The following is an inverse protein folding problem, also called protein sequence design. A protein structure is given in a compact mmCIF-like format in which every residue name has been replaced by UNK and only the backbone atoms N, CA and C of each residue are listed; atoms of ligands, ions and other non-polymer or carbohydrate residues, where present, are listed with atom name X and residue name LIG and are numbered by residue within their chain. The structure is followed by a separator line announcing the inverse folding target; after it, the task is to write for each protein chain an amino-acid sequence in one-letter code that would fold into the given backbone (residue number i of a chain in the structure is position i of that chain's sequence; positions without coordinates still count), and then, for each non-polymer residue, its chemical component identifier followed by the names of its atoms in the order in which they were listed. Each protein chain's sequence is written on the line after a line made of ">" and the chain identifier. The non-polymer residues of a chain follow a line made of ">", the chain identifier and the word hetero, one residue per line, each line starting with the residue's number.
data_IF_341782716140
#
_entry.id   IF_341782716140
#
_cell.length_a   1.000
_cell.length_b   1.000
_cell.length_c   1.000
_cell.angle_alpha   90.00
_cell.angle_beta   90.00
_cell.angle_gamma   90.00
#
_symmetry.space_group_name_H-M   'P 1'
#
loop_
_entity.id
_entity.type
_entity.pdbx_description
1 polymer ?
#
# COMPACT_ATOMS: atom_id res chain seq x y z
N UNK A 1 -46.49 82.45 97.76
CA UNK A 1 -47.21 81.84 97.24
C UNK A 1 -46.42 80.13 97.03
N UNK A 2 -46.70 79.28 97.52
CA UNK A 2 -45.70 78.07 96.89
C UNK A 2 -46.55 76.80 96.27
N UNK A 3 -46.13 76.81 94.56
CA UNK A 3 -46.98 75.97 94.08
C UNK A 3 -46.58 74.68 94.31
N UNK A 4 -47.34 73.42 94.80
CA UNK A 4 -47.13 72.15 94.20
C UNK A 4 -47.17 72.09 93.36
N UNK A 5 -46.37 70.91 92.81
CA UNK A 5 -46.38 70.45 91.07
C UNK A 5 -46.84 68.90 91.66
N UNK A 6 -47.91 68.44 91.41
CA UNK A 6 -48.67 67.56 91.63
C UNK A 6 -48.84 66.50 90.56
N UNK A 7 -47.87 66.99 89.28
CA UNK A 7 -47.47 66.26 88.19
C UNK A 7 -46.47 64.85 88.70
N UNK A 8 -46.79 64.38 89.50
CA UNK A 8 -46.38 62.80 89.99
C UNK A 8 -45.85 62.12 88.52
N UNK A 9 -44.18 61.42 88.33
CA UNK A 9 -44.24 60.66 87.15
C UNK A 9 -44.76 59.36 86.88
N UNK A 10 -45.45 59.15 87.78
CA UNK A 10 -46.39 57.62 87.63
C UNK A 10 -47.50 57.97 86.13
N UNK A 11 -48.52 59.24 86.81
CA UNK A 11 -49.35 59.57 85.48
C UNK A 11 -48.52 59.67 83.88
N UNK A 12 -47.66 59.73 83.81
CA UNK A 12 -47.47 59.63 82.51
C UNK A 12 -48.18 58.23 81.80
N UNK A 13 -48.98 58.97 80.60
CA UNK A 13 -49.08 57.26 79.78
C UNK A 13 -48.37 56.95 79.27
N UNK A 14 -48.22 55.55 79.57
CA UNK A 14 -47.08 54.58 78.69
C UNK A 14 -47.31 54.66 77.78
N UNK A 15 -46.87 54.94 76.84
CA UNK A 15 -46.75 54.90 74.96
C UNK A 15 -46.50 54.15 74.64
N UNK A 16 -47.62 52.51 74.93
CA UNK A 16 -46.77 51.47 73.97
C UNK A 16 -46.36 51.32 72.44
N UNK A 17 -45.54 52.10 72.32
CA UNK A 17 -44.68 52.31 71.16
C UNK A 17 -44.73 51.38 70.39
N UNK A 18 -44.97 49.74 70.64
CA UNK A 18 -45.05 48.67 69.52
C UNK A 18 -45.90 48.16 70.26
N UNK A 19 -47.86 48.74 69.87
CA UNK A 19 -49.09 47.04 70.37
C UNK A 19 -48.43 45.89 69.54
N UNK A 20 -48.54 44.97 70.25
CA UNK A 20 -48.30 43.70 69.64
C UNK A 20 -48.45 42.78 68.22
N UNK A 21 -49.97 43.87 67.97
CA UNK A 21 -50.22 43.60 66.70
C UNK A 21 -49.55 44.36 65.73
N UNK A 22 -48.99 45.53 65.84
CA UNK A 22 -47.66 46.10 64.92
C UNK A 22 -46.27 45.52 65.03
N UNK A 23 -46.41 44.37 65.85
CA UNK A 23 -44.88 43.54 65.78
C UNK A 23 -45.08 42.64 65.08
N UNK A 24 -46.54 41.95 64.80
CA UNK A 24 -47.02 40.85 64.18
C UNK A 24 -46.78 40.90 63.02
N UNK A 25 -47.30 42.57 62.17
CA UNK A 25 -47.59 42.96 61.11
C UNK A 25 -46.36 43.48 60.55
N UNK A 26 -45.36 43.96 61.52
CA UNK A 26 -43.99 43.94 60.54
C UNK A 26 -42.88 42.84 60.95
N UNK A 27 -43.08 41.98 61.52
CA UNK A 27 -42.71 40.92 61.68
C UNK A 27 -42.83 39.88 60.26
N UNK A 28 -44.30 39.79 59.73
CA UNK A 28 -44.67 39.13 58.51
C UNK A 28 -44.16 39.73 56.78
N UNK A 29 -44.35 41.46 57.55
CA UNK A 29 -43.58 42.25 56.47
C UNK A 29 -42.46 42.03 56.14
N UNK A 30 -41.72 41.78 57.27
CA UNK A 30 -40.27 41.25 57.00
C UNK A 30 -40.43 39.50 56.38
N UNK A 31 -40.94 39.21 56.97
CA UNK A 31 -40.80 37.51 56.43
C UNK A 31 -41.34 37.67 55.16
N UNK A 32 -42.30 38.19 54.61
CA UNK A 32 -42.67 38.62 52.96
C UNK A 32 -41.20 38.87 52.08
N UNK A 33 -40.82 40.14 52.74
CA UNK A 33 -39.77 41.19 52.09
C UNK A 33 -38.80 39.19 52.08
N UNK A 34 -37.98 38.65 52.86
CA UNK A 34 -37.70 37.71 52.78
C UNK A 34 -37.26 36.42 51.92
N UNK A 35 -38.43 35.99 52.21
CA UNK A 35 -39.64 35.11 50.93
C UNK A 35 -39.20 35.45 49.66
N UNK A 36 -39.94 37.28 49.45
CA UNK A 36 -39.69 37.79 47.90
C UNK A 36 -38.26 37.24 47.28
N UNK A 37 -37.77 38.31 48.33
CA UNK A 37 -36.00 38.42 47.97
C UNK A 37 -35.64 36.73 47.67
N UNK A 38 -35.67 36.10 48.18
CA UNK A 38 -34.95 34.42 48.21
C UNK A 38 -35.84 34.04 47.04
N UNK A 39 -36.98 33.96 46.55
CA UNK A 39 -37.65 33.76 45.19
C UNK A 39 -36.76 34.44 43.93
N UNK A 40 -36.67 35.48 43.97
CA UNK A 40 -35.98 36.29 42.98
C UNK A 40 -34.40 35.49 43.08
N UNK A 41 -33.52 35.32 43.77
CA UNK A 41 -32.28 34.67 43.96
C UNK A 41 -32.59 33.18 43.35
N UNK A 42 -33.43 32.73 43.55
CA UNK A 42 -33.58 31.08 43.18
C UNK A 42 -33.78 31.39 41.32
N UNK A 43 -34.65 32.35 41.69
CA UNK A 43 -35.03 31.77 39.91
C UNK A 43 -34.06 32.45 38.99
N UNK A 44 -32.80 32.96 39.35
CA UNK A 44 -31.28 33.51 38.70
C UNK A 44 -30.35 31.98 38.60
N UNK A 45 -30.56 31.32 40.11
CA UNK A 45 -29.66 30.08 40.28
C UNK A 45 -30.19 28.89 38.96
N UNK A 46 -31.38 29.04 38.72
CA UNK A 46 -32.32 27.54 37.92
C UNK A 46 -31.57 28.34 36.18
N UNK A 47 -31.72 29.47 35.89
CA UNK A 47 -30.82 30.30 34.63
C UNK A 47 -29.77 29.50 34.39
N UNK A 48 -28.98 30.32 35.04
CA UNK A 48 -27.55 29.98 35.26
C UNK A 48 -27.36 28.33 35.64
N UNK A 49 -27.87 27.26 36.42
CA UNK A 49 -27.54 26.29 36.08
C UNK A 49 -28.29 25.68 35.25
N UNK A 50 -29.33 26.16 34.18
CA UNK A 50 -29.26 25.58 32.67
C UNK A 50 -28.53 26.01 31.80
N UNK A 51 -28.14 27.12 32.28
CA UNK A 51 -26.71 27.57 30.85
C UNK A 51 -25.82 26.47 31.12
N UNK A 52 -25.19 26.38 32.77
CA UNK A 52 -24.02 25.82 32.62
C UNK A 52 -24.28 24.29 32.00
N UNK A 53 -25.51 23.43 32.55
CA UNK A 53 -25.72 22.14 32.05
C UNK A 53 -25.81 22.28 30.40
N UNK A 54 -26.19 22.99 29.60
CA UNK A 54 -26.08 23.14 27.97
C UNK A 54 -24.91 22.93 27.50
N UNK A 55 -23.86 24.16 28.28
CA UNK A 55 -22.63 23.94 27.84
C UNK A 55 -22.08 23.19 27.97
N UNK A 56 -22.00 22.03 29.28
CA UNK A 56 -21.50 20.71 29.88
C UNK A 56 -21.82 19.75 28.36
N UNK A 57 -23.03 19.81 28.24
CA UNK A 57 -23.53 18.92 27.36
C UNK A 57 -22.82 19.11 25.75
N UNK A 58 -22.81 20.15 25.47
CA UNK A 58 -22.47 20.53 23.97
C UNK A 58 -21.04 20.37 24.08
N UNK A 59 -20.21 20.63 25.37
CA UNK A 59 -18.31 20.17 25.72
C UNK A 59 -18.32 18.24 25.64
N UNK A 60 -19.61 18.29 26.40
CA UNK A 60 -19.38 16.38 26.04
C UNK A 60 -19.64 16.26 24.91
N UNK A 61 -20.62 16.33 23.83
CA UNK A 61 -21.05 16.03 22.14
C UNK A 61 -19.20 16.50 21.67
N UNK A 62 -18.78 17.62 21.57
CA UNK A 62 -17.35 17.89 21.28
C UNK A 62 -16.23 17.31 21.57
N UNK A 63 -16.35 16.61 22.58
CA UNK A 63 -15.22 15.74 23.00
C UNK A 63 -15.52 14.05 22.65
N UNK A 64 -16.68 13.79 22.43
CA UNK A 64 -16.90 12.76 21.84
C UNK A 64 -16.60 12.59 20.23
N UNK A 65 -17.51 13.81 19.44
CA UNK A 65 -16.86 14.01 18.04
C UNK A 65 -14.82 13.89 17.88
N UNK A 66 -14.49 14.55 19.19
CA UNK A 66 -13.24 14.69 18.88
C UNK A 66 -12.29 13.43 18.80
N UNK A 67 -12.97 12.26 19.95
CA UNK A 67 -12.16 11.15 20.42
C UNK A 67 -12.61 10.03 19.30
N UNK A 68 -13.90 10.40 18.89
CA UNK A 68 -14.33 9.61 17.43
C UNK A 68 -12.99 10.25 15.86
N UNK A 69 -13.02 11.36 15.48
CA UNK A 69 -12.48 11.88 14.99
C UNK A 69 -11.07 11.29 15.12
N UNK A 70 -10.50 11.94 16.39
CA UNK A 70 -9.23 10.63 16.78
C UNK A 70 -8.99 8.98 16.17
N UNK A 71 -10.01 8.02 16.68
CA UNK A 71 -10.43 7.04 16.98
C UNK A 71 -10.41 6.90 14.78
N UNK A 72 -10.82 7.57 14.15
CA UNK A 72 -10.86 7.40 12.93
C UNK A 72 -9.18 7.47 12.04
N UNK A 73 -8.43 8.89 12.44
CA UNK A 73 -6.88 8.81 12.21
C UNK A 73 -6.04 7.93 12.72
N UNK A 74 -6.53 7.27 14.19
CA UNK A 74 -5.75 6.27 14.30
C UNK A 74 -5.92 5.13 13.74
N UNK A 75 -7.00 4.86 13.26
CA UNK A 75 -6.91 3.40 12.31
C UNK A 75 -6.94 3.73 11.26
N UNK A 76 -6.42 5.17 10.63
CA UNK A 76 -6.36 5.62 9.26
C UNK A 76 -4.80 4.44 9.62
N UNK A 77 -4.61 3.36 8.31
CA UNK A 77 -3.65 2.95 7.81
C UNK A 77 -2.64 3.91 7.71
N UNK A 78 -1.65 4.32 8.60
CA UNK A 78 -0.34 5.22 8.20
C UNK A 78 0.01 5.15 6.51
N UNK A 79 -0.39 6.29 6.39
CA UNK A 79 0.31 6.88 5.10
C UNK A 79 1.50 6.33 4.35
N UNK A 80 2.43 6.16 6.36
CA UNK A 80 3.75 5.50 5.60
C UNK A 80 3.55 3.81 5.19
N UNK A 81 2.90 3.52 5.62
CA UNK A 81 2.61 1.85 5.10
C UNK A 81 1.70 1.88 4.08
N UNK A 82 1.32 2.72 3.28
CA UNK A 82 0.29 3.10 1.82
C UNK A 82 1.52 3.46 1.10
N UNK A 83 2.54 4.11 1.24
CA UNK A 83 3.83 4.70 0.58
C UNK A 83 4.59 3.31 0.53
N UNK A 84 4.59 2.82 1.46
CA UNK A 84 5.92 1.35 1.10
C UNK A 84 4.84 0.35 0.77
N UNK A 85 4.09 0.67 0.74
CA UNK A 85 3.40 -1.04 -0.67
C UNK A 85 3.09 0.20 -2.04
N UNK A 86 3.29 0.98 -2.54
CA UNK A 86 3.58 1.75 -3.58
C UNK A 86 4.64 1.36 -4.06
N UNK A 87 5.44 2.02 -3.60
CA UNK A 87 7.39 1.80 -3.90
C UNK A 87 7.32 0.33 -3.61
N UNK A 88 7.26 -0.59 -3.24
CA UNK A 88 7.39 -2.29 -3.03
C UNK A 88 6.13 -2.32 -4.58
N UNK A 89 5.01 -1.87 -5.14
CA UNK A 89 4.16 -2.39 -6.79
C UNK A 89 5.43 -1.52 -7.42
N UNK A 90 5.66 -0.68 -7.47
CA UNK A 90 6.59 0.21 -8.26
C UNK A 90 7.91 -0.66 -8.71
N UNK A 91 8.46 -0.90 -7.84
CA UNK A 91 9.50 -1.97 -7.64
C UNK A 91 9.64 -3.41 -8.37
N UNK A 92 8.22 -3.76 -8.72
CA UNK A 92 7.89 -4.68 -8.74
C UNK A 92 7.25 -5.27 -10.03
N UNK A 93 6.83 -3.62 -10.83
CA UNK A 93 6.46 -3.29 -12.24
C UNK A 93 7.55 -3.37 -13.00
N UNK A 94 8.49 -2.55 -12.14
CA UNK A 94 9.54 -2.13 -12.79
C UNK A 94 10.79 -3.30 -13.57
N UNK A 95 10.88 -4.60 -12.29
CA UNK A 95 11.73 -5.84 -12.22
C UNK A 95 10.79 -6.49 -13.69
N UNK A 96 9.64 -6.55 -13.70
CA UNK A 96 8.40 -7.16 -14.51
C UNK A 96 8.61 -6.73 -15.57
N UNK A 97 8.92 -5.47 -16.15
CA UNK A 97 8.89 -4.22 -17.10
C UNK A 97 10.55 -4.98 -17.80
N UNK A 98 11.26 -4.85 -16.56
CA UNK A 98 12.70 -4.59 -17.42
C UNK A 98 12.94 -6.58 -18.27
N UNK A 99 12.21 -7.20 -17.63
CA UNK A 99 12.22 -9.19 -17.95
C UNK A 99 11.66 -8.66 -19.13
N UNK A 100 9.97 -8.47 -19.20
CA UNK A 100 9.51 -8.35 -20.70
C UNK A 100 10.10 -7.39 -21.77
N UNK A 101 11.12 -6.42 -21.90
CA UNK A 101 12.08 -5.46 -22.45
C UNK A 101 12.89 -6.27 -22.62
N UNK A 102 13.58 -7.36 -21.63
CA UNK A 102 14.77 -8.11 -22.37
C UNK A 102 14.50 -9.20 -22.75
N UNK A 103 13.02 -9.35 -22.83
CA UNK A 103 12.38 -10.76 -23.58
C UNK A 103 12.02 -10.06 -24.92
N UNK A 104 11.76 -8.40 -24.97
CA UNK A 104 11.28 -8.24 -26.11
C UNK A 104 12.56 -8.12 -27.09
N UNK A 105 13.77 -7.60 -26.79
CA UNK A 105 14.89 -7.26 -27.68
C UNK A 105 15.65 -8.56 -27.69
N UNK A 106 15.36 -9.65 -27.02
CA UNK A 106 15.40 -11.10 -27.48
C UNK A 106 14.45 -11.41 -28.32
N UNK A 107 14.37 -10.86 -29.59
CA UNK A 107 13.38 -11.57 -30.32
C UNK A 107 12.19 -12.64 -30.60
N UNK A 108 11.38 -12.20 -29.95
CA UNK A 108 9.78 -12.54 -29.82
C UNK A 108 9.60 -13.51 -31.19
N UNK A 109 10.11 -12.89 -32.64
CA UNK A 109 9.83 -13.83 -33.75
C UNK A 109 10.22 -14.94 -33.47
N UNK A 110 11.00 -15.63 -33.04
CA UNK A 110 11.49 -17.09 -33.06
C UNK A 110 10.64 -18.28 -32.32
N UNK A 111 9.75 -17.34 -31.89
CA UNK A 111 8.91 -18.18 -31.09
C UNK A 111 7.98 -19.20 -31.31
N UNK A 112 8.11 -20.26 -32.63
CA UNK A 112 8.32 -21.20 -33.19
C UNK A 112 9.23 -21.86 -33.59
N UNK A 113 10.57 -21.12 -34.01
CA UNK A 113 11.73 -21.78 -34.62
C UNK A 113 12.79 -22.47 -34.10
N UNK A 114 13.47 -22.22 -32.56
CA UNK A 114 14.58 -22.70 -32.10
C UNK A 114 14.37 -24.02 -31.06
N UNK A 115 12.69 -24.16 -30.73
CA UNK A 115 12.38 -25.34 -29.83
C UNK A 115 12.57 -26.72 -30.89
N UNK A 116 11.74 -26.80 -32.02
CA UNK A 116 12.20 -27.81 -33.21
C UNK A 116 13.34 -28.21 -33.63
N UNK A 117 14.07 -26.97 -33.74
CA UNK A 117 16.00 -27.43 -33.89
C UNK A 117 16.59 -27.93 -32.90
N UNK A 118 16.04 -27.46 -31.84
CA UNK A 118 17.39 -28.53 -30.83
C UNK A 118 16.19 -29.87 -30.20
N UNK A 119 14.99 -29.74 -30.96
CA UNK A 119 14.38 -31.25 -30.54
C UNK A 119 14.28 -32.43 -31.98
N UNK A 120 14.87 -31.80 -33.25
CA UNK A 120 15.56 -32.86 -34.21
C UNK A 120 16.77 -33.11 -34.13
N UNK A 121 17.85 -32.31 -33.10
CA UNK A 121 19.35 -31.95 -33.11
C UNK A 121 19.08 -33.13 -32.03
N UNK A 122 18.04 -33.73 -30.57
CA UNK A 122 18.41 -34.52 -29.69
C UNK A 122 17.72 -36.04 -30.55
N UNK A 123 16.62 -36.18 -31.20
CA UNK A 123 16.44 -36.97 -31.61
C UNK A 123 17.60 -37.82 -32.50
N UNK A 124 18.74 -37.15 -33.30
CA UNK A 124 19.52 -37.45 -33.74
C UNK A 124 20.98 -37.87 -32.93
N UNK A 125 20.84 -38.96 -31.97
CA UNK A 125 21.87 -38.90 -31.32
C UNK A 125 23.07 -39.88 -32.13
N UNK A 126 24.28 -39.07 -32.24
CA UNK A 126 25.15 -40.28 -33.18
C UNK A 126 26.10 -40.72 -31.93
N UNK A 127 26.63 -41.56 -32.14
CA UNK A 127 28.22 -42.19 -31.15
C UNK A 127 29.53 -41.30 -31.47
N UNK A 128 29.65 -41.32 -33.00
CA UNK A 128 30.75 -40.34 -33.73
C UNK A 128 30.89 -38.92 -33.88
N UNK A 129 29.89 -38.08 -33.40
CA UNK A 129 29.55 -37.03 -33.31
C UNK A 129 29.12 -36.24 -32.38
N UNK A 130 29.89 -35.66 -31.09
CA UNK A 130 29.36 -34.16 -30.21
C UNK A 130 29.37 -32.86 -30.44
N UNK A 131 28.14 -32.11 -30.39
CA UNK A 131 27.81 -30.90 -30.24
C UNK A 131 28.24 -30.01 -29.13
N UNK A 132 28.97 -28.89 -29.08
CA UNK A 132 29.52 -28.68 -28.21
C UNK A 132 28.94 -27.00 -28.18
N UNK A 133 28.74 -26.51 -29.39
CA UNK A 133 27.87 -25.22 -29.47
C UNK A 133 26.96 -24.93 -30.52
N UNK A 134 26.02 -24.52 -30.20
CA UNK A 134 24.93 -24.24 -31.61
C UNK A 134 24.59 -22.44 -31.52
N UNK A 135 24.92 -22.11 -32.85
CA UNK A 135 24.48 -20.64 -32.46
C UNK A 135 23.36 -20.27 -33.69
N UNK A 136 22.48 -19.65 -33.22
CA UNK A 136 21.55 -19.30 -34.48
C UNK A 136 21.40 -17.85 -34.68
N UNK A 137 21.52 -17.30 -35.81
CA UNK A 137 21.34 -15.85 -35.66
C UNK A 137 20.52 -15.81 -37.16
N UNK A 138 19.31 -14.68 -36.86
CA UNK A 138 18.41 -14.32 -37.79
C UNK A 138 18.19 -16.24 -38.78
N UNK A 139 18.65 -16.27 -39.78
CA UNK A 139 18.52 -17.40 -41.01
C UNK A 139 19.83 -18.19 -40.80
N UNK A 140 20.93 -18.65 -39.98
CA UNK A 140 22.19 -18.96 -40.09
C UNK A 140 21.68 -20.23 -39.31
N UNK A 141 22.64 -20.92 -39.09
CA UNK A 141 23.00 -21.87 -38.15
C UNK A 141 24.14 -22.50 -38.28
N UNK A 142 24.96 -22.29 -36.93
CA UNK A 142 25.80 -22.73 -36.85
C UNK A 142 26.15 -23.90 -35.77
N UNK A 143 26.94 -24.60 -36.81
CA UNK A 143 26.94 -25.96 -35.45
C UNK A 143 28.30 -26.32 -35.09
N UNK A 144 28.89 -26.42 -34.09
CA UNK A 144 30.01 -26.89 -33.61
C UNK A 144 30.48 -27.68 -32.94
N UNK A 145 31.73 -28.98 -32.89
CA UNK A 145 31.43 -30.22 -32.51
C UNK A 145 32.91 -30.93 -32.86
N UNK A 146 32.54 -32.30 -32.38
CA UNK A 146 33.66 -33.04 -32.32
C UNK A 146 33.63 -34.00 -32.87
N UNK A 147 34.67 -34.80 -33.48
CA UNK A 147 34.08 -36.18 -34.02
C UNK A 147 35.42 -36.78 -33.94
N UNK A 148 35.37 -38.15 -34.14
CA UNK A 148 36.85 -39.03 -33.44
C UNK A 148 36.83 -39.71 -35.60
N UNK A 149 35.68 -39.26 -36.54
CA UNK A 149 35.72 -39.71 -38.21
C UNK A 149 35.63 -38.37 -38.65
N UNK A 150 36.62 -38.08 -39.42
CA UNK A 150 35.95 -36.89 -39.95
C UNK A 150 34.83 -37.00 -41.18
N UNK A 151 34.98 -38.25 -41.68
CA UNK A 151 33.63 -38.98 -43.27
C UNK A 151 32.68 -39.09 -42.41
N UNK A 152 32.16 -39.01 -40.94
CA UNK A 152 31.12 -39.62 -40.64
C UNK A 152 30.29 -37.79 -40.80
N UNK A 153 31.01 -36.95 -40.73
CA UNK A 153 30.09 -35.11 -40.65
C UNK A 153 28.86 -35.34 -41.74
N UNK A 154 29.31 -35.95 -43.30
CA UNK A 154 28.91 -35.73 -44.41
C UNK A 154 27.76 -36.75 -44.28
N UNK A 155 27.60 -38.26 -43.51
CA UNK A 155 26.61 -38.96 -42.98
C UNK A 155 25.57 -38.27 -42.26
N UNK A 156 26.13 -37.78 -41.16
CA UNK A 156 25.52 -36.87 -40.19
C UNK A 156 24.62 -35.83 -40.83
N UNK A 157 25.42 -35.25 -41.56
CA UNK A 157 24.43 -33.49 -42.58
C UNK A 157 23.58 -34.13 -43.17
N UNK A 158 23.36 -35.22 -44.06
CA UNK A 158 22.17 -36.07 -45.19
C UNK A 158 20.91 -36.72 -43.82
N UNK A 159 22.00 -36.62 -42.55
CA UNK A 159 20.75 -37.22 -41.72
C UNK A 159 20.16 -36.62 -41.28
N UNK A 160 20.48 -35.69 -40.81
CA UNK A 160 20.03 -33.77 -40.21
C UNK A 160 18.87 -33.57 -40.97
N UNK A 161 19.53 -33.60 -42.54
CA UNK A 161 18.51 -32.65 -43.75
C UNK A 161 17.24 -33.46 -43.89
N UNK A 162 17.09 -34.33 -43.64
CA UNK A 162 15.82 -35.47 -43.53
C UNK A 162 14.74 -34.35 -42.48
N UNK A 163 14.98 -33.70 -41.80
CA UNK A 163 14.01 -33.00 -40.44
C UNK A 163 13.43 -31.72 -41.35
N UNK A 164 12.29 -31.44 -41.12
CA UNK A 164 12.15 -30.38 -42.13
C UNK A 164 12.58 -29.10 -41.05
N UNK A 165 12.78 -28.83 -39.70
CA UNK A 165 13.72 -27.94 -38.79
C UNK A 165 15.29 -27.82 -39.69
N UNK A 166 16.07 -28.58 -40.01
CA UNK A 166 16.95 -28.85 -40.28
C UNK A 166 17.46 -28.77 -41.89
N UNK A 167 16.81 -29.06 -42.73
CA UNK A 167 16.78 -28.75 -44.07
C UNK A 167 17.10 -27.73 -44.47
N UNK A 168 18.07 -27.58 -44.33
CA UNK A 168 18.76 -25.98 -44.74
C UNK A 168 20.54 -26.48 -45.60
N UNK A 169 20.93 -25.51 -46.46
CA UNK A 169 22.19 -26.10 -47.36
C UNK A 169 23.32 -25.16 -46.20
N UNK A 170 24.06 -26.36 -46.07
CA UNK A 170 25.07 -26.47 -44.94
C UNK A 170 26.43 -26.02 -46.41
N UNK A 171 26.75 -24.18 -46.23
CA UNK A 171 27.61 -23.69 -47.20
C UNK A 171 29.14 -23.83 -46.99
N UNK A 172 29.61 -23.68 -45.69
CA UNK A 172 30.86 -24.20 -45.15
C UNK A 172 31.06 -25.11 -44.42
N UNK A 173 32.23 -25.93 -44.76
CA UNK A 173 32.87 -27.37 -43.32
C UNK A 173 34.27 -26.77 -42.66
N UNK A 174 34.64 -26.20 -41.33
CA UNK A 174 35.73 -25.79 -41.34
C UNK A 174 36.27 -27.17 -40.27
N UNK A 175 37.06 -28.29 -41.09
CA UNK A 175 37.53 -28.86 -39.91
C UNK A 175 39.10 -28.74 -39.35
N UNK A 176 39.49 -28.49 -38.19
CA UNK A 176 40.75 -28.02 -37.46
C UNK A 176 40.82 -29.34 -36.11
N UNK A 177 42.07 -30.02 -36.39
CA UNK A 177 42.67 -31.10 -35.44
C UNK A 177 43.13 -30.17 -34.60
N UNK A 178 42.35 -31.11 -33.22
CA UNK A 178 41.91 -30.89 -31.62
C UNK A 178 43.65 -31.20 -31.07
N UNK A 179 43.78 -29.56 -30.43
CA UNK A 179 45.07 -29.57 -30.13
C UNK A 179 45.22 -30.23 -28.84
N UNK A 180 44.32 -30.53 -27.90
CA UNK A 180 44.37 -32.05 -26.68
C UNK A 180 44.48 -33.41 -27.41
N UNK A 181 44.01 -33.35 -28.41
CA UNK A 181 43.75 -35.01 -28.94
C UNK A 181 43.75 -34.89 -30.45
N UNK A 182 45.08 -35.58 -30.65
CA UNK A 182 44.86 -35.84 -32.22
C UNK A 182 44.35 -36.76 -32.83
N UNK A 183 43.19 -37.66 -32.21
CA UNK A 183 42.29 -38.67 -32.80
C UNK A 183 41.44 -38.01 -32.87
N UNK A 184 41.12 -36.46 -32.53
CA UNK A 184 39.68 -35.41 -32.33
C UNK A 184 39.97 -34.59 -33.15
N UNK A 185 38.73 -34.38 -34.30
CA UNK A 185 38.74 -33.05 -35.18
C UNK A 185 37.77 -32.63 -34.61
N UNK A 186 37.90 -31.16 -34.64
CA UNK A 186 37.11 -30.05 -34.20
C UNK A 186 36.30 -29.60 -35.41
N UNK A 187 34.72 -29.43 -35.93
CA UNK A 187 34.38 -28.96 -36.87
C UNK A 187 33.32 -27.95 -36.09
N UNK A 188 33.45 -27.36 -37.52
CA UNK A 188 32.34 -26.33 -37.34
C UNK A 188 31.82 -25.93 -38.91
N UNK A 189 30.27 -26.66 -39.23
CA UNK A 189 29.25 -26.47 -39.75
C UNK A 189 28.52 -25.25 -39.85
N UNK A 190 28.56 -24.54 -40.83
CA UNK A 190 27.61 -23.00 -41.06
C UNK A 190 26.32 -23.49 -42.14
N UNK A 191 25.28 -23.19 -41.96
CA UNK A 191 23.83 -23.51 -42.71
C UNK A 191 22.91 -22.42 -42.81
N UNK A 192 22.68 -22.24 -43.95
CA UNK A 192 21.36 -21.06 -44.16
C UNK A 192 20.43 -21.69 -45.01
N UNK A 193 18.85 -21.46 -44.91
CA UNK A 193 18.10 -21.63 -45.53
C UNK A 193 18.13 -21.32 -46.85
N UNK A 194 18.01 -22.34 -48.04
CA UNK A 194 18.12 -22.34 -49.42
C UNK A 194 17.04 -21.72 -49.65
N UNK A 195 17.32 -19.70 -50.02
CA UNK A 195 16.80 -19.22 -50.70
C UNK A 195 15.93 -19.95 -52.05
N UNK A 196 15.04 -20.41 -52.04
CA UNK A 196 14.16 -20.94 -53.32
C UNK A 196 14.10 -19.53 -54.28
N UNK A 197 14.66 -19.57 -55.35
CA UNK A 197 14.34 -18.32 -56.61
C UNK A 197 13.98 -19.07 -57.47
N UNK A 198 12.48 -18.40 -57.29
CA UNK A 198 11.42 -19.21 -58.11
C UNK A 198 10.94 -17.77 -59.00
#
# INVERSE_FOLDING_TARGET
>A
MQQVNLYLEQFKPKVEYLSFEQFLMSAAALLLLYLGLGWMLNADLDTLKSQVNQERKMLEQMKAQLTELESMIANRPSQAGLDSQISRLEYDIQKKQLALNTFQDADVSASGGFSNIIEDLARNDSRDIWLTKIDIQDDTLVLSGQTLKPEMITEWIKTMSRHASLNRQYLAIELEQNQWNERVYDFKLSGGVAVKHE
#
